data_IF_609704547579
#
_entry.id   IF_609704547579
#
_cell.length_a   1.000
_cell.length_b   1.000
_cell.length_c   1.000
_cell.angle_alpha   90.00
_cell.angle_beta   90.00
_cell.angle_gamma   90.00
#
_symmetry.space_group_name_H-M   'P 1'
#
loop_
_entity.id
_entity.type
_entity.pdbx_description
1 polymer ?
#
# COMPACT_ATOMS: atom_id res chain seq x y z
N UNK A 1 13.50 30.79 42.73
CA UNK A 1 13.30 30.80 41.25
C UNK A 1 11.44 31.31 40.49
N UNK A 2 11.35 32.26 40.48
CA UNK A 2 9.92 32.62 40.13
C UNK A 2 9.63 31.53 38.43
N UNK A 3 8.90 30.32 39.10
CA UNK A 3 8.18 29.56 37.58
C UNK A 3 7.63 30.97 36.96
N UNK A 4 7.87 31.20 35.76
CA UNK A 4 7.46 31.72 34.50
C UNK A 4 6.05 31.59 34.05
N UNK A 5 4.91 33.15 34.72
CA UNK A 5 3.97 33.07 34.10
C UNK A 5 3.46 32.96 32.60
N UNK A 6 3.06 31.90 31.90
CA UNK A 6 2.70 31.90 30.60
C UNK A 6 1.27 32.89 30.81
N UNK A 7 1.39 34.06 29.50
CA UNK A 7 1.23 35.42 29.17
C UNK A 7 -0.20 34.65 28.71
N UNK A 8 -1.50 34.77 29.00
CA UNK A 8 -3.06 34.54 28.74
C UNK A 8 -3.51 34.69 27.16
N UNK A 9 -2.67 35.82 26.53
CA UNK A 9 -2.39 36.42 25.04
C UNK A 9 -2.25 35.04 24.24
N UNK A 10 -1.67 34.51 24.41
CA UNK A 10 -1.59 33.33 22.97
C UNK A 10 -2.62 31.99 23.07
N UNK A 11 -3.65 32.07 23.39
CA UNK A 11 -4.43 31.23 23.75
C UNK A 11 -5.93 32.29 22.78
N UNK A 12 -5.86 33.05 22.35
CA UNK A 12 -6.55 34.06 21.49
C UNK A 12 -7.14 33.69 19.78
N UNK A 13 -5.60 33.43 19.74
CA UNK A 13 -5.29 33.45 17.97
C UNK A 13 -6.05 32.13 17.27
N UNK A 14 -6.82 31.19 18.53
CA UNK A 14 -6.51 29.81 17.46
C UNK A 14 -8.67 29.57 17.53
N UNK A 15 -9.43 30.97 17.08
CA UNK A 15 -10.80 31.20 17.68
C UNK A 15 -11.42 31.98 16.78
N UNK A 16 -10.95 32.17 15.07
CA UNK A 16 -11.24 33.16 14.56
C UNK A 16 -11.08 32.47 13.01
N UNK A 17 -11.91 31.06 12.70
CA UNK A 17 -12.77 30.38 11.60
C UNK A 17 -14.05 29.51 11.75
N UNK A 18 -14.59 30.50 12.27
CA UNK A 18 -16.48 30.23 12.48
C UNK A 18 -16.30 31.39 11.24
N UNK A 19 -16.89 31.03 9.74
CA UNK A 19 -17.57 31.85 8.96
C UNK A 19 -17.47 30.93 7.47
N UNK A 20 -19.37 31.11 7.55
CA UNK A 20 -20.27 30.93 6.53
C UNK A 20 -20.19 29.74 5.47
N UNK A 21 -21.39 29.33 6.15
CA UNK A 21 -22.06 28.39 5.47
C UNK A 21 -22.87 28.95 4.36
N UNK A 22 -22.74 28.93 2.97
CA UNK A 22 -23.13 29.52 1.78
C UNK A 22 -24.12 28.60 1.47
N UNK A 23 -24.53 28.43 1.69
CA UNK A 23 -25.98 27.45 1.14
C UNK A 23 -26.69 27.76 -0.35
N UNK A 24 -25.80 27.56 -1.63
CA UNK A 24 -26.31 27.70 -2.59
C UNK A 24 -27.18 26.88 -2.99
N UNK A 25 -28.28 26.79 -4.07
CA UNK A 25 -28.85 25.64 -4.48
C UNK A 25 -27.92 24.81 -5.68
N UNK A 26 -27.38 23.83 -5.47
CA UNK A 26 -26.81 22.97 -6.39
C UNK A 26 -27.70 22.24 -7.00
N UNK A 27 -28.76 23.23 -8.17
CA UNK A 27 -29.29 22.57 -9.09
C UNK A 27 -28.14 22.09 -10.29
N UNK A 28 -28.08 21.14 -10.68
CA UNK A 28 -27.60 20.52 -11.89
C UNK A 28 -27.50 19.21 -11.75
N UNK A 29 -28.35 18.45 -12.29
CA UNK A 29 -28.41 17.19 -12.71
C UNK A 29 -28.06 16.62 -14.01
N UNK A 30 -26.70 16.30 -13.62
CA UNK A 30 -25.88 16.15 -14.74
C UNK A 30 -25.66 14.40 -14.89
N UNK A 31 -26.79 13.99 -15.30
CA UNK A 31 -27.25 12.27 -15.82
C UNK A 31 -25.92 12.12 -16.76
N UNK A 32 -24.60 11.77 -15.89
CA UNK A 32 -23.49 11.16 -17.30
C UNK A 32 -23.89 9.77 -16.95
N UNK A 33 -24.01 9.21 -18.29
CA UNK A 33 -24.26 7.95 -18.87
C UNK A 33 -22.99 6.97 -18.25
N UNK A 34 -23.57 5.67 -17.99
CA UNK A 34 -23.00 4.80 -17.37
C UNK A 34 -21.62 4.18 -18.21
N UNK A 35 -20.46 4.70 -17.25
CA UNK A 35 -19.24 4.17 -18.32
C UNK A 35 -19.30 2.82 -17.24
N UNK A 36 -19.25 1.89 -17.94
CA UNK A 36 -19.50 0.01 -17.19
C UNK A 36 -18.64 0.19 -15.93
N UNK A 37 -19.19 -0.28 -14.60
CA UNK A 37 -18.48 -0.31 -13.66
C UNK A 37 -17.32 -1.35 -13.81
N UNK A 38 -16.33 -1.18 -14.15
CA UNK A 38 -15.37 -2.41 -13.98
C UNK A 38 -15.22 -2.96 -12.84
N UNK A 39 -15.08 -4.47 -12.37
CA UNK A 39 -15.08 -4.85 -11.67
C UNK A 39 -13.60 -4.17 -10.32
N UNK A 40 -14.66 -3.59 -9.20
CA UNK A 40 -13.95 -3.28 -8.52
C UNK A 40 -12.49 -4.16 -8.04
N UNK A 41 -11.25 -3.14 -8.18
CA UNK A 41 -10.55 -4.56 -7.35
C UNK A 41 -10.05 -4.56 -6.13
N UNK A 42 -10.44 -6.30 -6.11
CA UNK A 42 -10.40 -6.50 -4.63
C UNK A 42 -9.62 -6.42 -3.86
N UNK A 43 -8.22 -5.87 -4.11
CA UNK A 43 -7.01 -5.20 -2.95
C UNK A 43 -7.35 -3.84 -2.70
N UNK A 44 -8.68 -2.96 -3.32
CA UNK A 44 -8.99 -1.82 -3.01
C UNK A 44 -10.46 -1.91 -2.04
N UNK A 45 -11.03 -3.10 -1.96
CA UNK A 45 -11.86 -2.99 -1.70
C UNK A 45 -12.15 -2.80 0.04
N UNK A 46 -10.66 -2.70 0.58
CA UNK A 46 -10.67 -3.02 1.68
C UNK A 46 -9.07 -2.19 2.34
N UNK A 47 -9.21 -0.59 1.84
CA UNK A 47 -7.81 -0.45 2.04
C UNK A 47 -7.57 -0.43 3.60
N UNK A 48 -7.95 0.29 4.54
CA UNK A 48 -7.58 -0.38 5.84
C UNK A 48 -6.83 -1.42 6.65
N UNK A 49 -7.94 -2.42 5.82
CA UNK A 49 -7.43 -4.18 6.10
C UNK A 49 -5.88 -4.37 5.70
N UNK A 50 -5.67 -3.91 3.80
CA UNK A 50 -4.59 -3.63 3.11
C UNK A 50 -3.39 -2.81 3.90
N UNK A 51 -3.22 -2.20 4.57
CA UNK A 51 -2.58 -0.75 5.36
C UNK A 51 -1.88 -1.63 6.29
N UNK A 52 -2.49 -2.45 7.72
CA UNK A 52 -2.45 -3.23 8.31
C UNK A 52 -1.52 -4.65 7.99
N UNK A 53 -2.27 -5.45 7.07
CA UNK A 53 -1.44 -6.42 6.82
C UNK A 53 0.38 -5.69 5.97
N UNK A 54 -0.04 -4.95 5.20
CA UNK A 54 1.13 -4.36 5.06
C UNK A 54 2.19 -3.91 5.84
N UNK A 55 1.61 -3.79 6.64
CA UNK A 55 2.17 -2.94 8.07
C UNK A 55 3.17 -3.84 8.99
N UNK A 56 1.94 -4.95 9.05
CA UNK A 56 2.23 -6.60 9.92
C UNK A 56 3.65 -7.09 8.87
N UNK A 57 3.44 -7.38 7.90
CA UNK A 57 4.90 -7.86 6.94
C UNK A 57 6.00 -6.55 7.22
N UNK A 58 5.78 -5.81 6.94
CA UNK A 58 7.50 -4.49 7.17
C UNK A 58 7.57 -4.89 8.18
N UNK A 59 6.75 -4.95 9.78
CA UNK A 59 7.49 -5.09 11.23
C UNK A 59 7.81 -6.52 11.19
N UNK A 60 7.91 -7.14 10.77
CA UNK A 60 8.67 -8.68 10.69
C UNK A 60 9.56 -8.63 10.09
N UNK A 61 10.24 -7.54 8.80
CA UNK A 61 11.31 -7.55 8.08
C UNK A 61 11.84 -8.85 7.77
N UNK A 62 10.77 -9.88 6.88
CA UNK A 62 11.08 -11.14 6.11
C UNK A 62 11.81 -10.82 4.75
N UNK A 63 12.88 -11.69 4.30
CA UNK A 63 13.46 -12.03 3.20
C UNK A 63 11.78 -11.51 2.29
N UNK A 64 12.54 -11.48 0.64
CA UNK A 64 11.67 -11.92 -0.03
C UNK A 64 11.56 -13.61 -0.51
N UNK A 65 10.44 -13.47 -0.61
CA UNK A 65 10.12 -14.75 -0.75
C UNK A 65 10.24 -15.90 -2.33
N UNK A 66 10.52 -14.75 -2.94
CA UNK A 66 10.93 -15.11 -4.44
C UNK A 66 11.95 -15.81 -4.67
N UNK A 67 13.22 -14.50 -4.14
CA UNK A 67 14.37 -14.75 -4.20
C UNK A 67 15.38 -14.62 -2.84
N UNK A 68 14.71 -15.39 -2.09
CA UNK A 68 15.09 -15.08 -0.61
C UNK A 68 16.51 -14.30 -0.17
N UNK A 69 16.29 -12.82 -1.05
CA UNK A 69 17.32 -11.81 -0.52
C UNK A 69 16.57 -10.89 0.21
N UNK A 70 17.41 -10.33 1.22
CA UNK A 70 17.07 -9.35 2.45
C UNK A 70 16.54 -8.12 1.65
N UNK A 71 15.43 -7.80 1.74
CA UNK A 71 14.48 -6.54 1.43
C UNK A 71 14.69 -5.25 2.01
N UNK A 72 15.46 -4.38 1.66
CA UNK A 72 15.53 -2.84 2.18
C UNK A 72 14.20 -1.86 2.26
N UNK A 73 13.78 -2.38 3.14
CA UNK A 73 12.09 -1.78 3.80
C UNK A 73 12.08 -0.11 4.19
N UNK A 74 13.40 0.41 4.16
CA UNK A 74 13.06 1.92 3.89
C UNK A 74 13.40 2.68 2.26
N UNK A 75 13.54 1.70 1.39
CA UNK A 75 13.28 2.39 -0.20
C UNK A 75 12.33 2.81 -0.59
N UNK A 76 11.93 3.63 -1.30
CA UNK A 76 10.35 4.41 -1.46
C UNK A 76 9.66 3.46 -2.21
N UNK A 77 8.11 4.02 -2.37
CA UNK A 77 7.37 3.26 -2.98
C UNK A 77 7.80 3.39 -5.12
N UNK A 78 8.12 2.73 -5.33
CA UNK A 78 8.22 2.51 -6.89
C UNK A 78 9.54 2.25 -7.03
N UNK A 79 10.57 1.61 -6.27
CA UNK A 79 12.24 1.65 -6.56
C UNK A 79 11.74 0.01 -6.78
N UNK A 80 12.31 -0.55 -7.88
CA UNK A 80 12.54 -1.89 -8.57
C UNK A 80 12.82 -3.52 -6.79
N UNK A 81 13.63 -3.00 -5.92
CA UNK A 81 13.78 -3.12 -4.83
C UNK A 81 13.15 -3.13 -3.33
N UNK A 82 12.55 -1.89 -3.82
CA UNK A 82 11.40 -1.84 -2.48
C UNK A 82 10.58 -3.18 -2.42
N UNK A 83 9.89 -2.84 -1.01
CA UNK A 83 8.54 -4.05 -0.25
C UNK A 83 7.68 -3.81 -1.16
N UNK A 84 7.21 -4.68 -1.35
CA UNK A 84 5.73 -5.23 -2.17
C UNK A 84 5.30 -6.07 -1.15
N UNK A 85 3.82 -6.01 -1.29
CA UNK A 85 2.92 -7.28 -0.11
C UNK A 85 2.62 -8.38 -1.68
N UNK A 86 3.03 -9.52 -1.64
CA UNK A 86 2.80 -10.42 -3.06
C UNK A 86 1.66 -11.49 -2.16
N UNK A 87 0.94 -11.86 -3.28
CA UNK A 87 -0.17 -12.95 -3.07
C UNK A 87 0.42 -14.51 -3.46
N UNK A 88 0.76 -14.96 -2.30
CA UNK A 88 0.85 -16.91 -3.16
C UNK A 88 0.04 -17.22 -4.51
N UNK A 89 -1.13 -17.18 -3.83
CA UNK A 89 -2.08 -17.51 -4.82
C UNK A 89 -2.75 -15.76 -5.10
N UNK A 90 -2.42 -15.66 -6.57
CA UNK A 90 -3.42 -14.05 -7.17
C UNK A 90 -4.34 -14.69 -6.93
N UNK A 91 -5.24 -13.24 -7.22
CA UNK A 91 -6.49 -12.52 -6.66
C UNK A 91 -7.37 -13.41 -8.34
N UNK A 92 -6.36 -13.25 -9.53
CA UNK A 92 -7.07 -14.05 -10.79
C UNK A 92 -7.02 -15.17 -10.34
N UNK A 93 -6.82 -15.75 -9.67
CA UNK A 93 -6.78 -17.29 -9.41
C UNK A 93 -7.34 -17.85 -8.23
N UNK A 94 -8.43 -17.19 -7.43
CA UNK A 94 -9.06 -16.74 -6.30
C UNK A 94 -8.53 -16.78 -5.07
N UNK A 95 -7.06 -16.24 -4.93
CA UNK A 95 -7.11 -15.93 -4.02
C UNK A 95 -6.83 -14.93 -3.18
N UNK A 96 -7.22 -14.77 -1.67
CA UNK A 96 -7.39 -13.48 -1.12
C UNK A 96 -6.41 -12.45 -0.64
N UNK A 97 -6.27 -11.38 -0.87
CA UNK A 97 -5.38 -10.59 -0.75
C UNK A 97 -5.36 -10.06 0.05
N UNK A 98 -6.05 -10.32 1.48
CA UNK A 98 -6.26 -10.03 2.67
C UNK A 98 -6.04 -10.78 3.66
N UNK A 99 -5.68 -12.32 3.32
CA UNK A 99 -5.55 -13.69 3.74
C UNK A 99 -3.89 -13.27 4.52
N UNK A 100 -3.97 -13.27 5.65
CA UNK A 100 -2.19 -13.08 5.92
C UNK A 100 -1.22 -14.25 5.65
N UNK A 101 -1.89 -15.59 5.73
CA UNK A 101 -1.52 -17.00 5.28
C UNK A 101 -1.20 -17.10 3.58
N UNK A 102 -2.20 -15.96 2.98
CA UNK A 102 -1.91 -15.87 1.53
C UNK A 102 -0.69 -14.72 0.85
N UNK A 103 -0.22 -14.01 1.96
CA UNK A 103 0.72 -12.91 1.53
C UNK A 103 1.78 -12.95 2.17
N UNK A 104 2.99 -12.45 1.27
CA UNK A 104 4.31 -12.62 1.89
C UNK A 104 5.21 -11.20 1.12
N UNK A 105 6.55 -11.05 1.75
CA UNK A 105 7.25 -9.89 1.44
C UNK A 105 8.05 -10.16 0.49
N UNK A 106 7.81 -9.46 -0.73
CA UNK A 106 8.57 -9.38 -2.05
C UNK A 106 9.35 -8.15 -2.49
N UNK A 107 10.21 -8.22 -3.37
CA UNK A 107 10.78 -6.98 -3.97
C UNK A 107 9.76 -6.67 -5.21
N UNK A 108 9.46 -5.61 -5.50
CA UNK A 108 8.73 -4.74 -6.64
C UNK A 108 9.19 -5.78 -7.43
N UNK A 109 10.94 -5.43 -7.98
CA UNK A 109 10.74 -6.44 -9.13
C UNK A 109 10.68 -8.06 -9.47
N UNK A 110 10.99 -8.78 -8.24
CA UNK A 110 10.89 -9.98 -8.47
C UNK A 110 9.04 -10.21 -8.33
N UNK A 111 8.10 -9.78 -7.77
CA UNK A 111 6.52 -9.77 -7.93
C UNK A 111 5.89 -9.03 -9.42
N UNK A 112 6.79 -8.40 -9.86
CA UNK A 112 6.57 -8.22 -11.73
C UNK A 112 6.80 -9.16 -12.53
N UNK A 113 7.98 -9.58 -12.20
CA UNK A 113 8.57 -10.82 -12.54
C UNK A 113 7.76 -11.96 -12.67
N UNK A 114 7.20 -12.33 -11.14
CA UNK A 114 6.73 -13.92 -11.40
C UNK A 114 5.21 -12.96 -12.24
N UNK A 115 4.43 -12.07 -11.72
CA UNK A 115 3.23 -12.12 -12.52
C UNK A 115 2.06 -12.42 -11.85
N UNK A 116 1.51 -13.22 -12.55
CA UNK A 116 0.27 -13.91 -12.15
C UNK A 116 1.01 -15.76 -12.36
N UNK A 117 2.22 -16.19 -12.24
CA UNK A 117 2.16 -17.50 -12.30
C UNK A 117 2.59 -18.23 -10.65
N UNK A 118 2.19 -19.03 -10.65
CA UNK A 118 1.72 -19.77 -8.85
C UNK A 118 3.33 -20.91 -8.76
N UNK A 119 3.71 -21.39 -7.61
CA UNK A 119 4.89 -21.70 -7.56
C UNK A 119 4.17 -23.46 -7.88
N UNK A 120 4.79 -23.98 -9.26
CA UNK A 120 3.96 -25.17 -10.01
C UNK A 120 4.00 -24.82 -11.57
N UNK A 121 4.18 -23.76 -12.01
CA UNK A 121 3.83 -23.55 -13.15
C UNK A 121 4.73 -23.35 -14.08
N UNK A 122 4.70 -23.75 -15.10
CA UNK A 122 6.21 -24.09 -16.29
C UNK A 122 6.66 -22.63 -16.47
N UNK A 123 7.68 -22.50 -15.96
CA UNK A 123 8.42 -21.19 -16.28
C UNK A 123 8.67 -20.90 -14.68
N UNK A 124 8.28 -21.38 -13.76
CA UNK A 124 8.56 -20.34 -12.64
C UNK A 124 9.97 -20.97 -11.84
N UNK A 125 10.41 -22.05 -12.72
CA UNK A 125 12.10 -22.29 -12.44
C UNK A 125 13.16 -20.93 -12.95
N UNK A 126 13.53 -20.53 -11.98
CA UNK A 126 14.39 -20.11 -11.85
C UNK A 126 14.44 -18.27 -12.37
N UNK A 127 13.79 -17.40 -11.69
CA UNK A 127 14.20 -15.90 -11.57
C UNK A 127 15.39 -16.03 -11.39
N UNK A 128 16.28 -15.75 -12.32
CA UNK A 128 17.87 -15.43 -12.37
C UNK A 128 18.20 -14.93 -11.02
N UNK A 129 18.78 -15.16 -10.34
CA UNK A 129 19.38 -14.57 -8.61
C UNK A 129 20.73 -13.28 -10.08
N UNK A 130 19.89 -11.96 -10.07
CA UNK A 130 20.40 -10.96 -10.41
C UNK A 130 21.85 -11.14 -9.02
N UNK A 131 22.78 -11.61 -8.56
CA UNK A 131 23.67 -11.46 -8.29
C UNK A 131 24.35 -9.95 -8.39
N UNK A 132 23.80 -8.92 -7.86
CA UNK A 132 24.46 -7.28 -8.01
C UNK A 132 25.75 -7.57 -7.09
N UNK A 133 26.57 -7.66 -8.22
CA UNK A 133 27.91 -6.71 -7.83
C UNK A 133 27.69 -5.74 -6.79
N UNK A 134 27.75 -5.71 -5.13
CA UNK A 134 27.92 -5.21 -4.76
C UNK A 134 29.43 -4.68 -5.02
N UNK A 135 29.62 -3.31 -5.12
CA UNK A 135 31.01 -3.00 -4.89
C UNK A 135 30.58 -1.47 -4.29
#
# INVERSE_FOLDING_TARGET
MPVGVFSERALRALNMHEGARRDGPVSGFYAKGGIGMGKANPRNANGNARRKLRARLRAEGRPCHLCGLPINYSLPAGDPWSFEVDELVPVSRGGDPLDYSNVDAAHRICNQRRGNRMDGDEGAKGLPIVRSRLF
#
